data_IF_046401466518
#
_entry.id   IF_046401466518
#
_cell.length_a   1.000
_cell.length_b   1.000
_cell.length_c   1.000
_cell.angle_alpha   90.00
_cell.angle_beta   90.00
_cell.angle_gamma   90.00
#
_symmetry.space_group_name_H-M   'P 1'
#
loop_
_entity.id
_entity.type
_entity.pdbx_description
1 polymer ?
#
# COMPACT_ATOMS: atom_id res chain seq x y z
N UNK A 1 -33.72 23.21 48.59
CA UNK A 1 -33.98 23.35 47.36
C UNK A 1 -33.26 23.09 46.23
N UNK A 2 -33.26 21.90 45.61
CA UNK A 2 -32.08 21.36 44.30
C UNK A 2 -32.57 22.19 43.34
N UNK A 3 -31.99 22.91 42.30
CA UNK A 3 -32.41 23.66 41.22
C UNK A 3 -32.76 22.86 40.45
N UNK A 4 -34.10 22.39 39.63
CA UNK A 4 -33.71 21.38 38.46
C UNK A 4 -33.20 21.80 36.94
N UNK A 5 -32.30 21.00 36.71
CA UNK A 5 -31.63 21.40 35.40
C UNK A 5 -32.15 22.34 34.52
N UNK A 6 -31.80 23.36 33.93
CA UNK A 6 -32.15 23.94 32.37
C UNK A 6 -32.89 22.77 31.68
N UNK A 7 -34.13 22.90 31.01
CA UNK A 7 -34.69 21.99 30.10
C UNK A 7 -33.87 22.08 28.51
N UNK A 8 -33.38 23.68 28.27
CA UNK A 8 -32.44 23.59 27.39
C UNK A 8 -30.86 23.22 27.11
N UNK A 9 -30.48 23.42 28.76
CA UNK A 9 -29.12 22.56 28.76
C UNK A 9 -28.53 21.26 28.50
N UNK A 10 -29.80 20.56 29.00
CA UNK A 10 -30.16 18.85 28.87
C UNK A 10 -30.51 18.68 27.63
N UNK A 11 -30.91 19.41 26.60
CA UNK A 11 -30.92 19.45 25.45
C UNK A 11 -29.98 19.72 24.54
N UNK A 12 -29.26 20.58 24.43
CA UNK A 12 -28.02 20.78 24.17
C UNK A 12 -27.36 19.62 24.54
N UNK A 13 -27.04 19.22 25.96
CA UNK A 13 -25.93 18.03 26.47
C UNK A 13 -26.45 16.66 25.78
N UNK A 14 -28.06 16.20 25.48
CA UNK A 14 -28.41 15.49 24.72
C UNK A 14 -27.74 15.25 23.31
N UNK A 15 -27.99 16.69 22.65
CA UNK A 15 -27.47 17.20 21.37
C UNK A 15 -26.01 16.50 21.50
N UNK A 16 -25.28 17.34 21.68
CA UNK A 16 -23.65 16.75 21.57
C UNK A 16 -23.32 15.49 22.33
N UNK A 17 -23.92 14.89 23.22
CA UNK A 17 -23.70 13.48 23.11
C UNK A 17 -23.91 12.44 22.01
N UNK A 18 -25.18 12.91 21.27
CA UNK A 18 -25.69 12.17 19.58
C UNK A 18 -24.68 12.33 19.00
N UNK A 19 -24.03 13.60 18.52
CA UNK A 19 -23.32 14.32 17.87
C UNK A 19 -21.90 13.35 18.06
N UNK A 20 -21.54 13.20 19.28
CA UNK A 20 -20.11 12.48 20.13
C UNK A 20 -20.22 11.40 19.56
N UNK A 21 -21.94 10.31 19.42
CA UNK A 21 -21.89 9.49 18.87
C UNK A 21 -21.59 9.03 17.54
N UNK A 22 -21.93 10.18 16.88
CA UNK A 22 -22.03 9.94 15.21
C UNK A 22 -20.64 10.78 14.75
N UNK A 23 -19.75 10.63 15.32
CA UNK A 23 -18.39 11.54 15.17
C UNK A 23 -18.16 10.64 13.95
N UNK A 24 -18.02 11.28 13.01
CA UNK A 24 -17.39 10.85 11.30
C UNK A 24 -15.98 10.22 12.15
N UNK A 25 -15.64 9.34 11.78
CA UNK A 25 -14.38 8.78 12.09
C UNK A 25 -13.94 8.91 10.61
N UNK A 26 -12.55 9.83 10.49
CA UNK A 26 -12.31 10.38 9.21
C UNK A 26 -10.98 9.07 9.49
N UNK A 27 -10.90 8.02 8.41
CA UNK A 27 -9.04 7.64 8.10
C UNK A 27 -8.84 8.15 6.97
N UNK A 28 -7.28 8.46 7.48
CA UNK A 28 -6.18 9.15 6.61
C UNK A 28 -5.57 8.07 6.12
N UNK A 29 -5.64 7.50 4.70
CA UNK A 29 -5.11 6.43 4.10
C UNK A 29 -4.02 7.64 3.36
N UNK A 30 -2.90 7.19 2.93
CA UNK A 30 -2.05 7.68 2.15
C UNK A 30 -0.87 6.67 1.59
N UNK A 31 -0.60 6.94 0.04
CA UNK A 31 0.50 6.04 -0.47
C UNK A 31 1.69 6.68 -1.11
N UNK A 32 2.95 5.77 -0.68
CA UNK A 32 4.40 6.64 -1.03
C UNK A 32 4.75 5.02 -1.68
N UNK A 33 5.05 5.18 -2.67
CA UNK A 33 6.26 4.45 -3.20
C UNK A 33 7.65 5.15 -2.81
N UNK A 34 8.30 4.31 -1.54
CA UNK A 34 9.87 4.42 -1.44
C UNK A 34 10.86 4.09 -1.25
N UNK A 35 10.88 3.65 -2.74
CA UNK A 35 11.94 2.86 -3.47
C UNK A 35 12.81 2.09 -2.39
N UNK A 36 12.72 1.47 -1.42
CA UNK A 36 13.50 0.76 -0.16
C UNK A 36 12.69 1.71 1.41
N UNK A 37 12.76 1.14 2.37
CA UNK A 37 11.86 1.49 3.54
C UNK A 37 13.60 1.79 4.56
N UNK A 38 13.92 1.07 4.07
CA UNK A 38 15.59 1.34 4.64
C UNK A 38 16.09 2.78 4.66
N UNK A 39 16.05 3.25 3.98
CA UNK A 39 16.47 4.45 2.84
C UNK A 39 16.05 5.45 3.86
N UNK A 40 14.45 5.50 3.67
CA UNK A 40 13.51 6.32 4.07
C UNK A 40 13.05 6.43 5.44
N UNK A 41 12.96 5.72 6.50
CA UNK A 41 12.79 5.31 7.56
C UNK A 41 12.32 6.44 8.54
N UNK A 42 13.60 7.53 8.50
CA UNK A 42 13.13 8.62 9.38
C UNK A 42 12.32 9.79 8.65
N UNK A 43 12.63 9.53 7.73
CA UNK A 43 11.37 10.68 6.66
C UNK A 43 9.83 10.02 6.82
N UNK A 44 9.62 8.55 6.31
CA UNK A 44 8.34 8.29 6.87
C UNK A 44 8.00 8.76 8.09
N UNK A 45 8.70 8.34 9.21
CA UNK A 45 8.53 8.85 10.46
C UNK A 45 8.16 10.25 10.42
N UNK A 46 8.71 10.83 9.96
CA UNK A 46 8.32 12.38 10.21
C UNK A 46 6.96 12.61 9.65
N UNK A 47 6.96 12.42 8.49
CA UNK A 47 5.84 12.57 7.80
C UNK A 47 4.37 11.89 8.57
N UNK A 48 4.67 10.87 8.50
CA UNK A 48 3.37 10.11 9.44
C UNK A 48 3.01 10.66 10.74
N UNK A 49 3.68 11.34 11.32
CA UNK A 49 3.82 12.30 12.60
C UNK A 49 3.15 13.45 12.16
N UNK A 50 3.78 14.07 11.05
CA UNK A 50 2.93 15.77 10.63
C UNK A 50 1.73 15.74 9.78
N UNK A 51 1.85 14.64 9.42
CA UNK A 51 0.14 14.66 8.56
C UNK A 51 -0.91 13.90 9.52
N UNK A 52 -0.65 13.20 10.61
CA UNK A 52 -1.29 12.73 11.57
C UNK A 52 -1.62 11.29 10.67
N UNK A 53 -1.29 10.26 9.61
CA UNK A 53 -1.61 9.37 8.76
C UNK A 53 -2.14 8.25 9.73
N UNK A 54 -2.98 7.65 9.66
CA UNK A 54 -3.66 6.44 10.25
C UNK A 54 -3.56 5.64 9.70
N UNK A 55 -2.90 5.14 7.90
CA UNK A 55 -2.35 4.25 7.35
C UNK A 55 -1.87 4.49 6.57
N UNK A 56 -0.62 4.07 5.75
CA UNK A 56 0.55 4.65 4.65
C UNK A 56 0.74 3.07 4.04
N UNK A 57 0.15 3.43 2.77
CA UNK A 57 0.89 2.11 2.12
C UNK A 57 2.16 2.67 1.42
N UNK A 58 3.21 1.12 1.56
CA UNK A 58 4.04 1.69 0.75
C UNK A 58 4.27 0.15 -0.27
N UNK A 59 4.27 0.47 -1.90
CA UNK A 59 4.79 -0.72 -2.61
C UNK A 59 6.50 -0.54 -2.62
N UNK A 60 7.42 -1.05 -3.01
CA UNK A 60 8.91 -1.08 -3.06
C UNK A 60 9.58 -1.05 -1.65
N UNK A 61 8.58 -1.75 -0.36
CA UNK A 61 9.61 -1.77 0.84
C UNK A 61 10.61 -2.11 0.66
N UNK A 62 11.44 -3.40 0.15
CA UNK A 62 12.52 -4.35 -0.27
C UNK A 62 13.00 -4.83 0.63
N UNK A 63 12.09 -5.22 1.55
CA UNK A 63 11.92 -5.73 2.94
C UNK A 63 12.32 -7.72 2.13
N UNK A 64 12.69 -8.08 2.90
CA UNK A 64 13.08 -9.82 2.54
C UNK A 64 12.73 -10.78 4.29
N UNK A 65 12.57 -11.89 3.56
CA UNK A 65 11.77 -12.83 4.75
C UNK A 65 12.89 -12.50 6.13
N UNK A 66 14.34 -12.56 5.73
CA UNK A 66 15.47 -12.85 6.79
C UNK A 66 15.34 -11.65 7.58
N UNK A 67 14.86 -10.41 7.15
CA UNK A 67 14.84 -9.44 8.13
C UNK A 67 13.67 -9.16 9.42
N UNK A 68 14.03 -8.85 10.43
CA UNK A 68 13.36 -9.22 11.67
C UNK A 68 11.95 -7.84 11.26
N UNK A 69 10.85 -8.58 11.77
CA UNK A 69 9.56 -7.39 11.31
C UNK A 69 9.59 -5.87 12.28
N UNK A 70 10.44 -5.98 13.75
CA UNK A 70 11.18 -4.86 14.24
C UNK A 70 12.14 -3.73 13.50
N UNK A 71 12.47 -4.49 12.55
CA UNK A 71 14.06 -3.71 11.82
C UNK A 71 13.52 -2.63 11.58
N UNK A 72 12.31 -1.85 10.91
CA UNK A 72 11.79 -0.93 10.47
C UNK A 72 10.59 -0.20 11.11
N UNK A 73 10.28 -0.63 12.63
CA UNK A 73 9.42 -0.49 13.70
C UNK A 73 9.14 1.33 13.25
N UNK A 74 8.09 1.63 13.56
CA UNK A 74 7.83 3.30 13.55
C UNK A 74 7.02 3.42 14.79
N UNK A 75 7.64 4.52 15.67
CA UNK A 75 6.80 4.36 17.00
C UNK A 75 5.27 4.95 16.54
N UNK A 76 4.14 4.09 17.49
CA UNK A 76 3.13 4.38 16.93
C UNK A 76 2.06 3.65 15.85
N UNK A 77 2.95 2.82 15.16
CA UNK A 77 2.88 1.97 14.05
C UNK A 77 2.72 0.67 14.42
N UNK A 78 2.03 -0.17 13.66
CA UNK A 78 2.35 -1.75 13.31
C UNK A 78 2.79 -1.70 11.94
N UNK A 79 3.41 -2.56 11.59
CA UNK A 79 3.64 -2.72 10.27
C UNK A 79 3.35 -3.94 9.87
N UNK A 80 2.43 -4.22 8.37
CA UNK A 80 2.34 -5.32 8.19
C UNK A 80 2.63 -5.34 6.60
N UNK A 81 3.38 -6.69 6.18
CA UNK A 81 4.33 -6.71 5.10
C UNK A 81 4.18 -7.96 4.52
N UNK A 82 3.71 -7.80 3.09
CA UNK A 82 4.14 -8.84 2.41
C UNK A 82 6.09 -8.60 1.55
N UNK A 83 6.98 -9.45 2.02
CA UNK A 83 8.23 -9.64 1.40
C UNK A 83 8.22 -10.58 0.21
N UNK A 84 8.77 -10.06 -0.98
CA UNK A 84 8.92 -10.90 -2.22
C UNK A 84 9.26 -12.20 -2.17
N UNK A 85 9.97 -12.56 -1.75
CA UNK A 85 10.75 -13.97 -1.01
C UNK A 85 11.15 -14.85 -2.07
N UNK A 86 11.24 -14.59 -3.04
CA UNK A 86 11.90 -14.92 -4.24
C UNK A 86 13.38 -15.34 -4.12
N UNK A 87 13.87 -16.45 -4.07
CA UNK A 87 15.37 -16.89 -4.19
C UNK A 87 16.17 -16.46 -5.17
N UNK A 88 16.98 -16.43 -5.41
CA UNK A 88 18.18 -16.33 -6.55
C UNK A 88 18.74 -17.52 -6.92
N UNK A 89 18.17 -17.72 -8.41
CA UNK A 89 18.13 -19.14 -8.86
C UNK A 89 20.17 -19.41 -8.56
N UNK A 90 20.37 -20.51 -8.36
CA UNK A 90 21.60 -20.78 -8.29
C UNK A 90 22.33 -21.30 -10.31
N UNK A 91 21.40 -21.34 -11.10
CA UNK A 91 21.53 -21.47 -12.21
C UNK A 91 22.28 -20.85 -13.10
N UNK A 92 22.33 -19.50 -12.69
CA UNK A 92 23.07 -18.61 -13.92
C UNK A 92 24.64 -18.57 -12.78
N UNK A 93 25.57 -19.66 -13.16
CA UNK A 93 26.38 -20.23 -12.98
C UNK A 93 27.15 -21.21 -14.03
N UNK A 94 27.20 -20.19 -14.77
CA UNK A 94 28.71 -21.03 -15.77
C UNK A 94 28.19 -20.15 -17.41
N UNK A 95 29.90 -19.19 -17.21
CA UNK A 95 30.73 -19.51 -17.59
C UNK A 95 31.61 -18.37 -17.46
N UNK A 96 32.92 -18.55 -16.82
CA UNK A 96 34.09 -17.70 -16.42
C UNK A 96 34.27 -17.35 -15.60
N UNK A 97 34.02 -17.27 -13.97
CA UNK A 97 34.55 -16.73 -12.67
C UNK A 97 34.92 -18.01 -12.05
N UNK A 98 36.19 -18.11 -11.67
CA UNK A 98 36.20 -19.08 -10.45
C UNK A 98 35.96 -19.74 -9.58
N UNK A 99 35.69 -20.68 -8.64
CA UNK A 99 35.16 -21.41 -8.00
C UNK A 99 35.51 -20.60 -6.28
N UNK A 100 34.61 -19.71 -6.45
CA UNK A 100 34.15 -18.87 -5.27
C UNK A 100 32.61 -19.60 -4.64
N UNK A 101 32.49 -20.46 -3.67
CA UNK A 101 31.07 -20.90 -3.14
C UNK A 101 30.32 -19.93 -3.16
N UNK A 102 28.89 -20.66 -3.75
CA UNK A 102 27.67 -19.69 -3.61
C UNK A 102 27.46 -19.36 -2.46
N UNK A 103 27.08 -17.84 -2.06
CA UNK A 103 26.71 -17.29 -1.23
C UNK A 103 25.13 -18.48 -1.08
N UNK A 104 24.49 -18.79 -0.04
CA UNK A 104 23.75 -19.23 0.39
C UNK A 104 22.10 -18.53 0.02
N UNK A 105 21.14 -18.77 -0.29
CA UNK A 105 19.64 -18.14 -0.56
C UNK A 105 19.99 -16.79 -0.53
N UNK A 106 20.38 -16.01 -1.76
CA UNK A 106 19.87 -14.66 -1.55
C UNK A 106 19.06 -14.06 -1.96
N UNK A 107 17.83 -13.55 -1.61
CA UNK A 107 16.32 -12.92 -1.97
C UNK A 107 17.02 -12.31 -3.12
N UNK A 108 15.93 -12.25 -3.92
CA UNK A 108 15.53 -10.90 -4.93
C UNK A 108 15.38 -9.73 -4.33
N UNK A 109 16.58 -8.62 -4.75
CA UNK A 109 15.99 -7.46 -4.20
C UNK A 109 14.73 -6.65 -4.99
N UNK A 110 14.33 -5.54 -4.50
CA UNK A 110 13.20 -5.07 -5.27
C UNK A 110 12.02 -4.89 -5.49
N UNK A 111 11.15 -4.79 -4.27
CA UNK A 111 9.81 -5.03 -4.60
C UNK A 111 9.38 -5.42 -3.05
N UNK A 112 8.33 -5.91 -2.81
CA UNK A 112 6.99 -6.09 -1.35
C UNK A 112 6.58 -4.99 -1.29
N UNK A 113 5.61 -5.41 -0.62
CA UNK A 113 4.22 -4.53 0.17
C UNK A 113 4.58 -4.55 0.99
N UNK A 114 3.82 -3.19 2.23
CA UNK A 114 3.72 -3.02 3.10
C UNK A 114 2.48 -1.90 3.23
N UNK A 115 2.09 -2.11 4.92
CA UNK A 115 1.38 -1.15 5.49
C UNK A 115 1.33 -0.86 6.66
N UNK A 116 1.88 0.63 7.04
CA UNK A 116 2.01 0.73 8.31
C UNK A 116 0.82 1.41 8.82
N UNK A 117 -0.10 0.87 9.95
CA UNK A 117 -1.52 1.10 10.79
C UNK A 117 -1.41 1.50 12.08
N UNK A 118 -1.53 2.70 12.26
CA UNK A 118 -1.63 3.40 13.81
C UNK A 118 -1.80 2.56 14.37
N UNK A 119 -1.55 2.14 15.75
CA UNK A 119 -1.31 1.14 16.78
C UNK A 119 -3.20 1.60 17.33
N UNK A 120 -3.31 2.61 17.71
CA UNK A 120 -4.82 2.54 17.94
C UNK A 120 -5.80 2.21 17.43
N UNK A 121 -5.63 1.61 15.77
CA UNK A 121 -6.53 1.17 15.19
C UNK A 121 -6.18 -0.16 14.96
N UNK A 122 -7.60 -0.93 15.58
CA UNK A 122 -7.63 -2.46 15.35
C UNK A 122 -8.11 -2.91 13.65
N UNK A 123 -7.05 -4.20 13.49
CA UNK A 123 -6.85 -4.79 12.67
C UNK A 123 -6.79 -6.17 12.00
N UNK A 124 -7.00 -6.77 11.10
CA UNK A 124 -6.25 -8.07 11.11
C UNK A 124 -5.82 -8.35 9.69
N UNK A 125 -5.09 -9.10 9.56
CA UNK A 125 -4.33 -9.74 8.32
C UNK A 125 -5.35 -10.70 7.29
N UNK A 126 -5.95 -10.04 6.33
CA UNK A 126 -7.19 -10.78 5.48
C UNK A 126 -6.21 -12.14 4.38
N UNK A 127 -5.65 -11.30 3.76
CA UNK A 127 -4.40 -12.25 2.77
C UNK A 127 -3.07 -11.58 2.32
N UNK A 128 -2.34 -12.01 1.84
CA UNK A 128 -1.14 -11.46 1.18
C UNK A 128 -0.53 -12.54 0.02
N UNK A 129 0.05 -11.62 -0.80
CA UNK A 129 0.72 -12.46 -2.08
C UNK A 129 1.60 -13.62 -1.18
N UNK A 130 2.09 -14.64 -2.06
CA UNK A 130 3.60 -15.74 -1.81
C UNK A 130 3.64 -15.79 -3.33
N UNK A 131 4.56 -14.56 -3.47
CA UNK A 131 4.39 -14.63 -5.00
C UNK A 131 5.68 -16.13 -5.78
N UNK A 132 5.48 -17.35 -6.59
CA UNK A 132 5.65 -17.79 -7.38
C UNK A 132 7.19 -17.29 -8.26
N UNK A 133 6.94 -16.65 -8.89
CA UNK A 133 8.02 -15.59 -10.13
C UNK A 133 7.37 -13.98 -10.33
N UNK A 134 8.42 -13.16 -10.46
CA UNK A 134 8.53 -11.87 -10.78
C UNK A 134 7.43 -10.78 -11.77
N UNK A 135 6.63 -12.18 -12.26
CA UNK A 135 5.57 -11.50 -13.04
C UNK A 135 3.73 -11.35 -12.12
N UNK A 136 4.14 -12.10 -11.00
CA UNK A 136 2.59 -12.13 -9.98
C UNK A 136 2.92 -10.89 -9.84
N UNK A 137 1.60 -10.41 -9.37
CA UNK A 137 1.57 -9.08 -8.56
C UNK A 137 1.67 -9.18 -6.90
N UNK A 138 2.01 -8.17 -6.23
CA UNK A 138 2.69 -8.28 -4.91
C UNK A 138 1.73 -7.81 -4.60
N UNK A 139 1.26 -8.39 -3.05
CA UNK A 139 -0.10 -7.59 -2.41
C UNK A 139 -0.41 -8.12 -0.90
N UNK A 140 -0.65 -7.06 -0.05
CA UNK A 140 -1.30 -7.30 1.56
C UNK A 140 -2.56 -6.36 1.25
N UNK A 141 -3.82 -7.57 1.89
CA UNK A 141 -4.73 -7.14 2.23
C UNK A 141 -5.25 -7.20 3.59
N UNK A 142 -5.84 -6.31 4.11
CA UNK A 142 -6.06 -5.99 5.89
C UNK A 142 -6.97 -5.30 6.14
N UNK A 143 -8.38 -5.78 7.11
CA UNK A 143 -9.34 -5.29 7.47
C UNK A 143 -9.04 -4.08 8.38
N UNK A 144 -9.25 -2.80 8.61
CA UNK A 144 -9.50 -2.06 9.45
C UNK A 144 -10.80 -2.34 10.41
N UNK A 145 -11.07 -2.03 11.65
CA UNK A 145 -12.23 -2.28 12.28
C UNK A 145 -12.34 -0.41 12.96
N UNK A 146 -13.85 0.20 12.93
CA UNK A 146 -14.33 1.35 13.08
C UNK A 146 -14.83 1.18 14.64
N UNK A 147 -15.06 2.26 15.15
CA UNK A 147 -15.04 1.92 16.74
C UNK A 147 -16.77 1.54 16.16
N UNK A 148 -17.47 1.80 15.56
CA UNK A 148 -19.11 2.00 15.27
C UNK A 148 -18.85 0.37 14.93
N UNK A 149 -18.20 -0.37 14.52
CA UNK A 149 -18.36 -2.16 14.25
C UNK A 149 -18.18 -1.78 12.47
N UNK A 150 -18.11 -0.53 11.85
CA UNK A 150 -17.88 -0.79 10.81
C UNK A 150 -16.56 -1.14 9.78
N UNK A 151 -16.67 -1.85 9.21
CA UNK A 151 -15.48 -2.20 8.34
C UNK A 151 -14.45 -2.28 6.78
N UNK A 152 -13.34 -1.93 6.76
CA UNK A 152 -13.03 -1.07 5.71
C UNK A 152 -11.99 -2.02 5.25
N UNK A 153 -11.86 -2.44 4.01
CA UNK A 153 -11.28 -3.86 3.45
C UNK A 153 -10.01 -2.41 2.83
N UNK A 154 -8.71 -2.10 3.28
CA UNK A 154 -7.77 -2.09 2.68
C UNK A 154 -6.41 -2.91 2.18
N UNK A 155 -5.78 -2.78 0.82
CA UNK A 155 -5.24 -3.58 0.12
C UNK A 155 -3.77 -2.21 -0.01
N UNK A 156 -2.49 -2.55 -0.44
CA UNK A 156 -1.52 -2.63 -0.65
C UNK A 156 -0.73 -3.48 -1.67
N UNK A 157 -0.88 -3.02 -2.89
CA UNK A 157 -0.66 -3.38 -4.25
C UNK A 157 0.62 -3.26 -4.95
N UNK A 158 1.71 -3.84 -5.55
CA UNK A 158 2.54 -3.73 -6.31
C UNK A 158 2.44 -4.21 -7.57
N UNK A 159 2.39 -3.94 -8.61
CA UNK A 159 2.83 -5.10 -9.80
C UNK A 159 4.23 -4.17 -10.66
N UNK A 160 5.25 -5.37 -11.17
CA UNK A 160 6.50 -4.74 -11.29
C UNK A 160 6.21 -3.93 -12.79
N UNK A 161 6.92 -2.89 -13.39
CA UNK A 161 6.75 -2.92 -15.24
C UNK A 161 7.10 -4.29 -15.88
N UNK A 162 6.00 -4.34 -16.31
CA UNK A 162 5.86 -5.66 -17.85
C UNK A 162 5.33 -6.86 -17.00
N UNK A 163 4.84 -6.95 -15.78
CA UNK A 163 4.59 -8.01 -14.87
C UNK A 163 3.50 -8.16 -15.53
N UNK A 164 2.39 -9.38 -16.03
CA UNK A 164 1.69 -10.29 -17.30
C UNK A 164 0.11 -10.54 -16.16
N UNK A 165 0.24 -10.09 -14.83
CA UNK A 165 -0.81 -11.08 -13.87
C UNK A 165 -1.48 -9.67 -13.03
N UNK A 166 -2.13 -9.23 -13.28
CA UNK A 166 -2.98 -8.41 -12.66
C UNK A 166 -4.32 -9.00 -12.52
N UNK A 167 -4.51 -9.90 -13.34
CA UNK A 167 -6.24 -10.54 -13.02
C UNK A 167 -6.41 -11.40 -11.72
N UNK A 168 -5.10 -12.12 -12.10
CA UNK A 168 -5.21 -13.36 -10.62
C UNK A 168 -5.41 -12.21 -9.54
N UNK A 169 -4.32 -11.28 -8.85
CA UNK A 169 -4.66 -10.25 -7.93
C UNK A 169 -6.19 -9.79 -7.73
N UNK A 170 -6.64 -9.34 -8.96
CA UNK A 170 -7.98 -8.57 -8.98
C UNK A 170 -9.36 -10.12 -8.49
N UNK A 171 -8.99 -10.99 -8.87
CA UNK A 171 -10.01 -12.34 -8.94
C UNK A 171 -10.07 -12.26 -6.74
N UNK A 172 -8.48 -12.41 -6.37
CA UNK A 172 -8.56 -12.25 -5.34
C UNK A 172 -9.17 -11.23 -4.30
N UNK A 173 -8.68 -10.06 -4.80
CA UNK A 173 -9.65 -9.11 -4.22
C UNK A 173 -11.13 -9.00 -4.56
N UNK A 174 -11.67 -9.21 -5.21
CA UNK A 174 -13.46 -9.74 -5.61
C UNK A 174 -13.79 -10.54 -4.69
N UNK A 175 -12.84 -11.66 -4.65
CA UNK A 175 -13.54 -12.67 -3.84
C UNK A 175 -13.44 -12.06 -2.27
N UNK A 176 -12.63 -11.48 -1.59
CA UNK A 176 -12.88 -10.54 -0.86
C UNK A 176 -13.49 -9.77 -0.56
N UNK A 177 -13.77 -8.98 -1.49
CA UNK A 177 -14.34 -7.66 -1.39
C UNK A 177 -15.84 -7.85 -1.35
N UNK A 178 -16.47 -9.20 -1.35
CA UNK A 178 -17.79 -9.19 -1.38
C UNK A 178 -18.73 -9.77 -0.27
N UNK A 179 -18.05 -9.15 0.93
CA UNK A 179 -18.19 -9.05 2.33
C UNK A 179 -17.99 -7.69 3.34
N UNK A 180 -17.24 -6.70 2.07
CA UNK A 180 -17.04 -5.25 2.70
C UNK A 180 -17.81 -4.40 1.65
N UNK A 181 -18.63 -3.26 2.48
CA UNK A 181 -19.58 -2.01 1.68
C UNK A 181 -17.98 -0.78 1.73
N UNK A 182 -16.92 -1.00 2.10
CA UNK A 182 -15.86 -0.05 2.20
C UNK A 182 -14.58 -0.76 1.76
N UNK A 183 -13.92 -0.64 0.45
CA UNK A 183 -12.66 -0.95 -0.07
C UNK A 183 -11.96 0.14 -0.56
N UNK A 184 -10.82 -0.07 -0.39
CA UNK A 184 -9.50 0.86 -0.78
C UNK A 184 -8.48 0.32 -1.35
N UNK A 185 -8.13 0.33 -2.09
CA UNK A 185 -7.00 -0.56 -3.18
C UNK A 185 -6.09 0.64 -3.21
N UNK A 186 -4.70 0.95 -2.63
CA UNK A 186 -3.65 1.83 -2.82
C UNK A 186 -2.49 0.68 -3.55
N UNK A 187 -1.66 1.28 -4.68
CA UNK A 187 -0.71 1.01 -4.74
C UNK A 187 0.14 1.37 -6.30
N UNK A 188 1.32 0.63 -6.66
CA UNK A 188 1.98 1.13 -7.94
C UNK A 188 2.07 -0.09 -8.65
N UNK A 189 1.09 0.01 -9.86
CA UNK A 189 0.61 -1.04 -10.35
C UNK A 189 0.99 -0.51 -11.66
N UNK A 190 2.03 0.26 -11.65
CA UNK A 190 2.81 0.47 -13.59
C UNK A 190 1.99 0.35 -14.65
N UNK A 191 0.69 0.60 -14.18
CA UNK A 191 -0.18 0.63 -15.83
C UNK A 191 -0.85 2.58 -15.49
N UNK A 192 -0.77 2.84 -16.67
CA UNK A 192 -1.10 4.11 -16.65
C UNK A 192 -2.49 4.46 -17.47
N UNK A 193 -3.20 5.26 -16.32
CA UNK A 193 -4.61 5.11 -16.86
C UNK A 193 -4.34 6.95 -17.62
N UNK A 194 -3.53 7.69 -17.98
CA UNK A 194 -3.66 9.25 -17.76
C UNK A 194 -3.00 8.92 -19.62
N UNK A 195 -2.75 8.33 -20.24
CA UNK A 195 -2.48 8.49 -21.62
C UNK A 195 -3.83 8.45 -22.61
N UNK A 196 -3.72 9.61 -24.15
CA UNK A 196 -4.83 9.61 -24.41
C UNK A 196 -5.06 8.25 -25.38
N UNK A 197 -4.06 7.25 -25.31
CA UNK A 197 -3.77 6.16 -25.64
C UNK A 197 -3.41 5.57 -24.66
N UNK A 198 -4.10 5.10 -23.59
CA UNK A 198 -4.19 3.87 -22.76
C UNK A 198 -3.24 2.49 -22.86
N UNK A 199 -2.17 2.34 -22.73
CA UNK A 199 -1.05 1.11 -22.75
C UNK A 199 -2.11 -0.09 -22.65
N UNK A 200 -1.63 -1.42 -23.25
CA UNK A 200 -2.51 -2.59 -23.22
C UNK A 200 -2.84 -2.79 -21.36
N UNK A 201 -1.77 -2.88 -20.27
CA UNK A 201 -1.72 -2.71 -19.55
C UNK A 201 -3.00 -1.82 -18.47
N UNK A 202 -2.93 -0.60 -18.86
CA UNK A 202 -3.95 0.29 -18.74
C UNK A 202 -5.23 -0.45 -19.00
N UNK A 203 -5.48 -0.82 -20.11
CA UNK A 203 -7.22 -1.29 -20.87
C UNK A 203 -7.10 -2.68 -19.71
N UNK A 204 -6.83 -3.30 -19.41
CA UNK A 204 -6.71 -4.24 -18.61
C UNK A 204 -6.87 -3.49 -17.41
N UNK A 205 -6.56 -2.50 -16.68
CA UNK A 205 -6.72 -2.37 -14.94
C UNK A 205 -8.18 -1.91 -15.48
N UNK A 206 -8.55 -0.81 -16.51
CA UNK A 206 -9.99 -0.03 -16.43
C UNK A 206 -11.12 -1.15 -16.74
N UNK A 207 -10.74 -2.35 -17.28
CA UNK A 207 -11.39 -3.53 -17.41
C UNK A 207 -12.10 -3.96 -15.87
N UNK A 208 -10.56 -4.60 -15.36
CA UNK A 208 -10.80 -4.92 -13.95
C UNK A 208 -11.37 -3.91 -12.85
N UNK A 209 -11.52 -2.77 -13.07
CA UNK A 209 -12.25 -1.73 -12.37
C UNK A 209 -13.44 -1.79 -12.56
N UNK A 210 -13.91 -1.41 -14.01
CA UNK A 210 -15.68 -1.92 -14.62
C UNK A 210 -15.97 -3.01 -13.85
N UNK A 211 -15.27 -4.13 -14.15
CA UNK A 211 -15.74 -5.70 -13.65
C UNK A 211 -16.46 -5.50 -12.42
N UNK A 212 -15.17 -4.88 -11.29
CA UNK A 212 -15.54 -4.78 -9.80
C UNK A 212 -15.91 -3.88 -9.22
N UNK A 213 -16.65 -2.45 -10.08
CA UNK A 213 -17.49 -1.09 -9.69
C UNK A 213 -16.31 -0.49 -8.90
N UNK A 214 -14.75 -0.89 -8.91
CA UNK A 214 -13.64 0.26 -8.61
C UNK A 214 -14.10 1.51 -9.21
N UNK A 215 -13.83 2.72 -8.47
CA UNK A 215 -13.80 4.69 -9.27
C UNK A 215 -12.09 4.88 -9.10
N UNK A 216 -11.40 4.67 -9.75
CA UNK A 216 -10.15 5.73 -9.52
C UNK A 216 -10.43 6.68 -8.90
N UNK A 217 -9.55 7.34 -8.20
CA UNK A 217 -9.89 8.61 -7.51
C UNK A 217 -8.18 9.06 -8.50
N UNK A 218 -8.93 10.00 -9.11
CA UNK A 218 -8.15 11.11 -9.76
C UNK A 218 -6.74 11.90 -9.29
N UNK A 219 -5.95 11.08 -9.54
CA UNK A 219 -4.06 12.16 -9.43
C UNK A 219 -3.91 12.97 -10.89
N UNK A 220 -3.35 14.09 -10.58
CA UNK A 220 -2.16 14.14 -11.64
C UNK A 220 -1.04 13.06 -11.56
N UNK A 221 0.14 13.03 -12.73
CA UNK A 221 1.34 12.37 -13.03
C UNK A 221 2.07 12.25 -11.46
N UNK A 222 2.20 10.79 -11.62
CA UNK A 222 2.22 10.36 -9.51
C UNK A 222 3.70 10.04 -9.86
N UNK A 223 4.54 9.86 -10.88
CA UNK A 223 6.16 9.91 -11.23
C UNK A 223 6.70 10.77 -12.08
N UNK A 224 7.38 11.32 -11.43
CA UNK A 224 8.46 12.34 -12.38
C UNK A 224 10.16 11.88 -12.73
N UNK A 225 10.13 11.59 -13.62
CA UNK A 225 11.86 11.43 -14.12
C UNK A 225 12.27 12.93 -14.63
N UNK A 226 13.54 13.06 -13.66
CA UNK A 226 14.09 14.48 -14.33
C UNK A 226 14.79 13.59 -15.60
N UNK A 227 14.09 14.74 -16.56
CA UNK A 227 14.88 14.41 -18.29
C UNK A 227 15.85 15.42 -17.73
N UNK A 228 17.20 14.61 -17.49
CA UNK A 228 18.44 15.63 -17.84
C UNK A 228 18.70 16.31 -19.30
N UNK A 229 18.02 17.76 -19.29
CA UNK A 229 18.55 17.54 -20.68
C UNK A 229 20.04 17.69 -21.27
N UNK A 230 20.21 16.87 -22.51
CA UNK A 230 21.10 16.96 -23.35
C UNK A 230 21.50 18.28 -24.19
N UNK A 231 21.55 19.12 -23.33
CA UNK A 231 22.31 20.80 -23.90
C UNK A 231 22.98 20.35 -25.30
N UNK A 232 22.53 20.63 -26.66
CA UNK A 232 23.33 20.98 -28.17
C UNK A 232 24.79 21.05 -28.08
N UNK A 233 25.62 20.48 -27.66
CA UNK A 233 26.96 21.30 -27.44
C UNK A 233 26.86 21.38 -29.05
N UNK A 234 26.70 23.15 -29.81
CA UNK A 234 27.05 23.86 -30.69
C UNK A 234 28.37 23.79 -31.00
N UNK A 235 28.91 23.13 -31.36
CA UNK A 235 30.02 23.14 -32.21
C UNK A 235 29.87 23.22 -33.31
N UNK A 236 30.13 25.16 -34.09
CA UNK A 236 31.02 24.68 -35.49
C UNK A 236 31.29 26.80 -35.36
#
# INVERSE_FOLDING_TARGET
>A
MQLEPNRTETLIQNSRNLLRNYSIQKIKLVQINAYSIKERLTFLADFMKEHSIDVLSIPETWCTPDIPDDSYRIPGYKFARADRGLKKSNNEKNTNKGNKPSKPDEYMYGGGVGLYIRDTIKWREIRKSAIKNMNETEYIIVELHGLNGDRVLVASAYRRPKGHCLADSFEVLSDVSESYSDVVIMGDLNSDLSATDVNEEGRDLEKLLERNSYHPVPFGPTHHQARLRSDPITGQ
#
